data_IF_520612197971
#
_entry.id   IF_520612197971
#
_cell.length_a   1.000
_cell.length_b   1.000
_cell.length_c   1.000
_cell.angle_alpha   90.00
_cell.angle_beta   90.00
_cell.angle_gamma   90.00
#
_symmetry.space_group_name_H-M   'P 1'
#
loop_
_entity.id
_entity.type
_entity.pdbx_description
1 polymer ?
#
# COMPACT_ATOMS: atom_id res chain seq x y z
N UNK A 1 13.39 -2.56 -15.26
CA UNK A 1 12.14 -3.36 -15.76
C UNK A 1 11.27 -4.08 -14.58
N UNK A 2 9.96 -3.28 -14.48
CA UNK A 2 9.19 -4.50 -13.43
C UNK A 2 9.20 -6.16 -13.08
N UNK A 3 8.86 -6.20 -11.84
CA UNK A 3 9.02 -8.10 -11.92
C UNK A 3 7.38 -7.97 -11.13
N UNK A 4 6.73 -9.12 -12.52
CA UNK A 4 5.29 -9.37 -11.61
C UNK A 4 5.45 -11.06 -11.87
N UNK A 5 4.34 -11.64 -11.05
CA UNK A 5 4.23 -12.97 -10.39
C UNK A 5 2.92 -13.04 -11.46
N UNK A 6 2.53 -14.39 -11.48
CA UNK A 6 1.90 -14.72 -12.02
C UNK A 6 1.10 -16.05 -11.52
N UNK A 7 -0.05 -16.04 -10.96
CA UNK A 7 -0.28 -17.51 -10.02
C UNK A 7 -1.32 -17.81 -10.57
N UNK A 8 -1.72 -19.08 -11.64
CA UNK A 8 -2.49 -19.83 -12.62
C UNK A 8 -2.54 -21.18 -12.55
N UNK A 9 -2.80 -21.78 -12.71
CA UNK A 9 -2.71 -23.49 -12.75
C UNK A 9 -3.04 -23.66 -14.04
N UNK A 10 -3.53 -23.04 -14.74
CA UNK A 10 -3.23 -22.98 -16.75
C UNK A 10 -1.96 -22.74 -17.13
N UNK A 11 -0.93 -23.70 -17.14
CA UNK A 11 0.37 -23.65 -18.03
C UNK A 11 0.38 -22.90 -19.36
N UNK A 12 -0.56 -23.00 -19.84
CA UNK A 12 -0.69 -22.29 -21.67
C UNK A 12 -1.17 -20.50 -21.37
N UNK A 13 -1.54 -20.47 -20.47
CA UNK A 13 -2.05 -19.25 -20.31
C UNK A 13 -0.59 -18.78 -19.30
N UNK A 14 -0.02 -18.84 -18.51
CA UNK A 14 1.35 -18.65 -18.20
C UNK A 14 2.09 -18.46 -19.27
N UNK A 15 1.95 -19.42 -20.12
CA UNK A 15 2.93 -19.47 -20.65
C UNK A 15 2.54 -17.56 -22.07
N UNK A 16 1.71 -17.81 -22.10
CA UNK A 16 1.05 -16.47 -23.23
C UNK A 16 1.44 -15.00 -22.53
N UNK A 17 0.93 -15.16 -21.10
CA UNK A 17 1.19 -13.92 -20.34
C UNK A 17 2.60 -13.52 -20.32
N UNK A 18 3.46 -14.67 -20.12
CA UNK A 18 5.16 -14.46 -20.00
C UNK A 18 5.32 -13.79 -21.42
N UNK A 19 4.35 -14.71 -22.76
CA UNK A 19 5.23 -13.92 -23.76
C UNK A 19 4.38 -12.22 -24.09
N UNK A 20 3.24 -12.03 -23.62
CA UNK A 20 2.68 -11.15 -23.72
C UNK A 20 3.02 -9.76 -22.99
N UNK A 21 3.63 -10.17 -21.76
CA UNK A 21 4.40 -9.18 -20.95
C UNK A 21 5.83 -8.98 -20.57
N UNK A 22 6.40 -9.99 -21.43
CA UNK A 22 7.78 -9.77 -20.95
C UNK A 22 8.78 -8.59 -21.77
N UNK A 23 7.90 -7.83 -22.74
CA UNK A 23 8.37 -6.51 -22.99
C UNK A 23 8.66 -5.41 -22.07
N UNK A 24 7.67 -5.56 -20.64
CA UNK A 24 7.48 -4.49 -19.76
C UNK A 24 8.04 -5.23 -18.17
N UNK A 25 7.64 -6.46 -18.33
CA UNK A 25 8.07 -7.72 -17.06
C UNK A 25 8.75 -8.36 -17.04
N UNK A 26 9.81 -8.39 -15.78
CA UNK A 26 10.48 -9.85 -15.63
C UNK A 26 8.92 -10.79 -15.04
N UNK A 27 8.32 -11.53 -15.63
CA UNK A 27 7.33 -12.20 -15.20
C UNK A 27 7.90 -13.61 -14.64
N UNK A 28 7.57 -13.83 -13.19
CA UNK A 28 7.84 -15.37 -12.71
C UNK A 28 6.11 -15.81 -12.57
N UNK A 29 6.22 -17.27 -12.72
CA UNK A 29 5.00 -17.72 -12.61
C UNK A 29 4.90 -19.38 -11.91
N UNK A 30 4.02 -19.49 -11.31
CA UNK A 30 3.60 -20.74 -10.44
C UNK A 30 2.13 -20.99 -11.05
N UNK A 31 2.20 -22.78 -11.06
CA UNK A 31 0.49 -23.13 -10.87
C UNK A 31 0.34 -23.06 -10.23
N UNK A 32 1.18 -23.17 -8.81
CA UNK A 32 0.77 -23.46 -7.42
C UNK A 32 0.64 -22.40 -6.03
N UNK A 33 -0.77 -22.42 -5.52
CA UNK A 33 -0.90 -21.08 -4.61
C UNK A 33 0.37 -20.86 -3.93
N UNK A 34 0.65 -22.18 -3.10
CA UNK A 34 1.88 -22.20 -1.82
C UNK A 34 2.97 -21.90 -2.52
N UNK A 35 3.41 -22.58 -3.62
CA UNK A 35 4.63 -21.73 -4.31
C UNK A 35 4.63 -20.05 -4.92
N UNK A 36 3.31 -19.89 -5.17
CA UNK A 36 2.92 -18.75 -5.63
C UNK A 36 3.16 -17.61 -4.58
N UNK A 37 2.96 -18.02 -3.14
CA UNK A 37 3.04 -17.29 -1.71
C UNK A 37 4.52 -16.86 -1.66
N UNK A 38 5.45 -18.37 -1.59
CA UNK A 38 7.12 -18.27 -1.97
C UNK A 38 7.52 -17.28 -2.29
N UNK A 39 7.04 -17.88 -3.61
CA UNK A 39 8.22 -16.70 -4.64
C UNK A 39 7.49 -15.26 -4.48
N UNK A 40 6.18 -14.48 -4.00
CA UNK A 40 5.92 -13.42 -3.72
C UNK A 40 6.91 -12.39 -2.73
N UNK A 41 7.20 -13.51 -1.51
CA UNK A 41 8.08 -13.29 -0.33
C UNK A 41 9.28 -12.73 -0.80
N UNK A 42 9.68 -13.80 -1.64
CA UNK A 42 11.51 -14.35 -2.60
C UNK A 42 11.88 -13.10 -3.21
N UNK A 43 10.77 -12.74 -4.41
CA UNK A 43 11.18 -12.06 -5.31
C UNK A 43 10.70 -10.20 -5.34
N UNK A 44 9.56 -10.07 -4.34
CA UNK A 44 8.99 -8.92 -3.38
C UNK A 44 8.63 -8.47 -5.56
N UNK A 45 7.26 -9.00 -5.98
CA UNK A 45 6.84 -8.20 -7.21
C UNK A 45 6.17 -7.08 -7.46
N UNK A 46 6.15 -6.48 -8.37
CA UNK A 46 5.87 -5.10 -8.40
C UNK A 46 3.96 -5.07 -8.54
N UNK A 47 3.48 -6.75 -8.91
CA UNK A 47 2.47 -6.70 -9.03
C UNK A 47 1.64 -8.12 -9.46
N UNK A 48 0.89 -8.81 -8.81
CA UNK A 48 0.34 -10.37 -8.41
C UNK A 48 -0.69 -9.94 -9.82
N UNK A 49 -0.71 -10.99 -10.43
CA UNK A 49 -1.84 -11.78 -11.54
C UNK A 49 -2.10 -12.83 -11.02
N UNK A 50 -3.45 -12.91 -10.37
CA UNK A 50 -3.85 -14.35 -9.33
C UNK A 50 -5.37 -15.24 -10.20
N UNK A 51 -5.18 -16.24 -10.51
CA UNK A 51 -6.26 -17.03 -10.81
C UNK A 51 -7.38 -17.30 -9.75
N UNK A 52 -8.67 -17.14 -9.49
CA UNK A 52 -9.21 -17.39 -8.65
C UNK A 52 -9.97 -19.13 -8.46
N UNK A 53 -10.07 -19.43 -9.58
CA UNK A 53 -10.06 -21.26 -10.18
C UNK A 53 -8.76 -22.07 -9.90
N UNK A 54 -8.70 -22.62 -8.88
CA UNK A 54 -6.95 -23.22 -8.80
C UNK A 54 -7.82 -24.93 -8.16
N UNK A 55 -7.35 -25.80 -8.57
CA UNK A 55 -7.39 -27.14 -8.19
C UNK A 55 -6.82 -26.78 -6.89
N UNK A 56 -7.74 -27.90 -5.78
CA UNK A 56 -7.21 -27.68 -4.14
C UNK A 56 -7.10 -26.65 -3.37
N UNK A 57 -7.20 -25.13 -4.28
CA UNK A 57 -7.14 -23.69 -3.09
C UNK A 57 -7.88 -23.29 -3.65
N UNK A 58 -9.07 -22.34 -3.16
CA UNK A 58 -9.44 -21.40 -3.20
C UNK A 58 -8.78 -19.79 -3.62
N UNK A 59 -8.54 -19.43 -4.84
CA UNK A 59 -7.81 -17.88 -5.04
C UNK A 59 -8.13 -17.05 -4.17
N UNK A 60 -9.24 -17.49 -3.99
CA UNK A 60 -9.69 -16.04 -2.29
C UNK A 60 -8.91 -16.18 -1.41
N UNK A 61 -8.71 -17.46 -0.83
CA UNK A 61 -8.01 -17.60 0.83
C UNK A 61 -6.85 -16.84 -0.21
N UNK A 62 -5.61 -17.14 -1.13
CA UNK A 62 -4.68 -16.75 -1.56
C UNK A 62 -4.69 -15.28 -1.53
N UNK A 63 -6.08 -14.59 -2.56
CA UNK A 63 -5.82 -13.08 -2.29
C UNK A 63 -6.20 -12.59 -0.60
N UNK A 64 -6.91 -12.86 0.31
CA UNK A 64 -6.54 -12.96 1.47
C UNK A 64 -5.41 -12.95 1.78
N UNK A 65 -5.22 -14.31 2.11
CA UNK A 65 -3.42 -14.41 2.45
C UNK A 65 -2.52 -13.12 1.79
N UNK A 66 -2.32 -12.80 0.76
CA UNK A 66 -1.44 -11.58 0.10
C UNK A 66 -1.69 -10.31 0.41
N UNK A 67 -3.33 -10.22 0.92
CA UNK A 67 -3.89 -8.74 1.18
C UNK A 67 -3.47 -9.08 2.61
N UNK A 68 -2.95 -9.95 3.58
CA UNK A 68 -2.94 -9.72 4.83
C UNK A 68 -1.57 -10.29 5.41
N UNK A 69 -1.12 -10.37 4.84
CA UNK A 69 0.58 -10.44 5.39
C UNK A 69 1.12 -9.18 5.11
N UNK A 70 2.37 -8.73 6.53
CA UNK A 70 2.35 -7.39 6.17
C UNK A 70 3.68 -7.44 5.12
N UNK A 71 4.52 -8.65 4.74
CA UNK A 71 5.79 -8.51 3.51
C UNK A 71 4.59 -8.68 1.76
N UNK A 72 3.47 -8.51 1.93
CA UNK A 72 3.27 -9.20 0.69
C UNK A 72 1.72 -8.33 0.27
N UNK A 73 0.84 -7.69 1.70
CA UNK A 73 -0.26 -6.41 1.64
C UNK A 73 0.28 -5.37 0.78
N UNK A 74 1.22 -4.89 0.34
CA UNK A 74 1.23 -3.65 -0.23
C UNK A 74 1.45 -4.12 -1.89
N UNK A 75 1.83 -5.33 -2.00
CA UNK A 75 1.71 -5.68 -3.92
C UNK A 75 0.61 -5.69 -4.35
N UNK A 76 0.20 -5.14 -4.98
CA UNK A 76 -1.09 -5.15 -5.95
C UNK A 76 -1.53 -6.50 -6.11
N UNK A 77 -2.55 -6.78 -5.81
CA UNK A 77 -2.97 -8.51 -6.10
C UNK A 77 -4.29 -7.90 -7.54
N UNK A 78 -4.28 -8.38 -8.65
CA UNK A 78 -4.66 -7.92 -9.92
C UNK A 78 -5.92 -9.40 -10.42
N UNK A 79 -6.93 -9.83 -10.25
CA UNK A 79 -7.50 -10.73 -10.05
C UNK A 79 -7.32 -11.16 -11.68
N UNK A 80 -7.41 -12.27 -12.26
CA UNK A 80 -7.29 -12.52 -13.80
C UNK A 80 -8.24 -13.97 -13.53
N UNK A 81 -9.49 -14.24 -14.06
CA UNK A 81 -10.48 -15.06 -14.12
C UNK A 81 -11.55 -15.11 -14.91
N UNK A 82 -12.32 -16.34 -15.01
CA UNK A 82 -13.19 -16.91 -16.02
C UNK A 82 -14.52 -16.93 -15.32
N UNK A 83 -14.67 -16.09 -14.04
CA UNK A 83 -15.71 -15.74 -13.05
C UNK A 83 -16.24 -14.34 -13.66
N UNK A 84 -17.52 -14.53 -14.23
CA UNK A 84 -18.18 -13.36 -14.71
C UNK A 84 -19.05 -13.02 -13.61
N UNK A 85 -19.00 -11.77 -13.81
CA UNK A 85 -20.49 -10.59 -12.66
C UNK A 85 -19.42 -10.09 -11.56
N UNK A 86 -20.76 -8.89 -11.34
CA UNK A 86 -20.34 -7.99 -10.60
C UNK A 86 -20.33 -8.21 -9.06
N UNK A 87 -20.73 -9.44 -8.72
CA UNK A 87 -20.90 -10.03 -7.22
C UNK A 87 -19.57 -10.37 -7.04
N UNK A 88 -19.03 -11.11 -8.15
CA UNK A 88 -17.21 -11.82 -7.75
C UNK A 88 -16.76 -10.25 -7.69
N UNK A 89 -16.57 -9.41 -8.43
CA UNK A 89 -15.72 -8.42 -8.43
C UNK A 89 -15.66 -7.56 -7.44
N UNK A 90 -16.98 -7.46 -6.60
CA UNK A 90 -17.07 -6.61 -5.62
C UNK A 90 -16.72 -7.43 -4.45
N UNK A 91 -16.83 -8.78 -4.52
CA UNK A 91 -16.25 -9.54 -3.43
C UNK A 91 -14.56 -9.49 -3.30
N UNK A 92 -14.08 -9.73 -4.38
CA UNK A 92 -12.82 -9.38 -4.65
C UNK A 92 -12.00 -8.22 -4.40
N UNK A 93 -12.59 -7.36 -4.76
CA UNK A 93 -12.60 -5.74 -4.15
C UNK A 93 -12.49 -5.63 -2.85
N UNK A 94 -13.44 -6.54 -2.23
CA UNK A 94 -13.47 -5.83 -0.52
C UNK A 94 -12.24 -7.01 0.04
N UNK A 95 -11.66 -7.98 -0.52
CA UNK A 95 -10.77 -8.43 0.14
C UNK A 95 -9.55 -7.92 -0.34
N UNK A 96 -9.77 -6.85 -0.84
CA UNK A 96 -8.64 -5.71 -0.72
C UNK A 96 -7.75 -5.97 -2.54
N UNK A 97 -8.24 -7.11 -3.31
CA UNK A 97 -7.78 -7.15 -5.09
C UNK A 97 -7.92 -5.65 -5.69
N UNK A 98 -6.52 -4.99 -6.23
CA UNK A 98 -6.48 -3.87 -7.09
C UNK A 98 -7.32 -3.79 -8.10
N UNK A 99 -7.35 -5.00 -8.94
CA UNK A 99 -7.71 -4.83 -9.95
C UNK A 99 -8.77 -6.15 -10.19
N UNK A 100 -9.19 -6.12 -11.59
CA UNK A 100 -10.17 -7.51 -12.00
C UNK A 100 -10.12 -7.38 -13.29
N UNK A 101 -9.99 -8.87 -14.03
CA UNK A 101 -9.96 -8.91 -15.47
C UNK A 101 -10.36 -9.95 -15.42
N UNK A 102 -11.38 -10.25 -16.95
CA UNK A 102 -12.09 -11.36 -17.41
C UNK A 102 -11.34 -11.60 -18.39
N UNK A 103 -11.27 -13.70 -18.09
CA UNK A 103 -10.83 -14.30 -19.04
C UNK A 103 -12.11 -14.44 -19.64
N UNK A 104 -11.52 -14.29 -21.72
CA UNK A 104 -10.24 -13.88 -22.03
C UNK A 104 -9.81 -12.86 -22.07
N UNK A 105 -8.27 -12.70 -21.82
CA UNK A 105 -7.32 -11.71 -21.56
C UNK A 105 -7.54 -10.58 -22.56
N UNK A 106 -7.87 -9.16 -22.41
CA UNK A 106 -7.66 -7.92 -23.35
C UNK A 106 -6.41 -7.77 -22.46
N UNK A 107 -5.16 -8.34 -23.12
CA UNK A 107 -3.77 -7.49 -22.43
C UNK A 107 -3.50 -6.44 -22.89
N UNK A 108 -4.00 -5.42 -24.30
CA UNK A 108 -3.78 -4.30 -24.10
C UNK A 108 -4.34 -3.32 -23.07
N UNK A 109 -5.32 -3.85 -22.35
CA UNK A 109 -5.92 -3.51 -21.59
C UNK A 109 -5.03 -3.78 -20.24
N UNK A 110 -4.98 -5.30 -19.80
CA UNK A 110 -3.86 -5.42 -18.68
C UNK A 110 -2.95 -4.98 -18.92
N UNK A 111 -1.82 -5.13 -20.08
CA UNK A 111 -0.52 -4.23 -20.09
C UNK A 111 -0.74 -2.80 -19.77
N UNK A 112 -2.00 -1.76 -20.36
CA UNK A 112 -2.34 -0.58 -19.84
C UNK A 112 -2.38 0.33 -18.53
N UNK A 113 -3.07 -0.87 -18.06
CA UNK A 113 -3.54 -1.28 -16.08
C UNK A 113 -1.86 -1.42 -15.06
N UNK A 114 -1.27 -2.38 -15.96
CA UNK A 114 0.09 -3.12 -15.02
C UNK A 114 1.12 -1.51 -15.32
N UNK A 115 0.93 -0.63 -16.78
CA UNK A 115 2.46 0.00 -16.52
C UNK A 115 1.53 1.30 -15.24
N UNK A 116 0.53 1.57 -15.21
CA UNK A 116 -0.56 2.34 -13.88
C UNK A 116 0.60 2.01 -12.20
N UNK A 117 0.65 1.22 -12.25
CA UNK A 117 1.45 0.36 -10.76
C UNK A 117 2.28 0.98 -10.83
N UNK A 118 2.90 1.84 -9.85
CA UNK A 118 3.86 2.08 -9.28
C UNK A 118 5.01 0.88 -9.05
N UNK A 119 6.30 1.24 -9.92
CA UNK A 119 7.04 -0.10 -9.92
C UNK A 119 8.00 0.37 -8.82
N UNK A 120 8.40 -1.02 -7.84
CA UNK A 120 8.99 -1.10 -6.69
C UNK A 120 10.25 -0.83 -7.07
N UNK A 121 10.82 0.24 -7.34
CA UNK A 121 12.01 0.98 -7.66
C UNK A 121 12.30 2.06 -8.39
N UNK A 122 11.21 2.73 -8.93
CA UNK A 122 10.81 4.11 -9.37
C UNK A 122 10.14 5.24 -8.86
N UNK A 123 9.36 4.91 -7.58
CA UNK A 123 8.95 5.93 -6.93
C UNK A 123 9.35 5.71 -5.34
N UNK A 124 9.54 7.02 -4.86
CA UNK A 124 10.22 6.96 -3.83
C UNK A 124 9.73 5.94 -2.58
N UNK A 125 10.46 5.82 -1.29
CA UNK A 125 10.20 4.53 -1.25
C UNK A 125 8.68 4.77 0.05
N UNK A 126 7.82 4.16 -0.37
CA UNK A 126 6.75 4.02 0.62
C UNK A 126 6.88 2.63 1.36
N UNK A 127 8.03 2.08 1.22
CA UNK A 127 8.35 0.54 1.92
C UNK A 127 8.67 0.45 3.29
N UNK A 128 7.42 1.36 4.26
CA UNK A 128 7.72 0.90 5.53
C UNK A 128 6.25 0.77 6.01
N UNK A 129 6.38 -0.56 6.96
CA UNK A 129 5.10 -1.41 7.87
C UNK A 129 4.40 -0.29 7.95
N UNK A 130 3.06 0.09 8.06
CA UNK A 130 2.47 1.04 8.76
C UNK A 130 1.56 0.11 10.04
N UNK A 131 2.03 0.53 10.87
CA UNK A 131 0.91 -0.14 12.17
C UNK A 131 0.08 1.00 12.35
N UNK A 132 -1.38 0.43 12.59
CA UNK A 132 -2.47 0.69 12.77
C UNK A 132 -2.33 1.36 14.53
N UNK A 133 -1.54 2.50 15.02
CA UNK A 133 -1.68 2.57 15.74
C UNK A 133 -2.11 4.36 16.77
N UNK A 134 -2.58 4.29 17.21
CA UNK A 134 -3.28 5.60 18.38
C UNK A 134 -2.11 5.84 19.33
N UNK A 135 -1.60 6.86 19.10
CA UNK A 135 -0.61 7.91 19.93
C UNK A 135 -0.86 8.79 19.95
N UNK A 136 -1.48 9.51 21.11
CA UNK A 136 -1.44 10.51 21.28
C UNK A 136 -0.19 11.49 21.26
N UNK A 137 -0.25 12.99 20.01
CA UNK A 137 0.97 13.34 20.03
C UNK A 137 0.62 14.79 19.90
N UNK A 138 1.95 16.12 20.17
CA UNK A 138 1.65 17.50 20.30
C UNK A 138 2.78 18.06 18.90
N UNK A 139 1.86 18.68 17.77
CA UNK A 139 2.55 18.86 16.96
C UNK A 139 2.96 21.23 16.77
N UNK A 140 3.97 21.12 16.75
CA UNK A 140 4.25 22.87 17.06
C UNK A 140 4.99 23.01 15.24
N UNK A 141 4.28 24.43 14.87
CA UNK A 141 5.28 24.89 14.02
C UNK A 141 4.72 26.16 13.77
N UNK A 142 5.08 26.58 12.33
CA UNK A 142 4.31 28.12 12.13
C UNK A 142 3.46 28.02 10.60
N UNK A 143 2.56 29.04 10.59
CA UNK A 143 2.01 29.13 9.60
C UNK A 143 2.75 29.39 8.56
N UNK A 144 2.21 29.97 7.32
CA UNK A 144 2.41 30.37 5.77
C UNK A 144 2.75 31.84 6.54
N UNK A 145 2.51 32.51 7.27
CA UNK A 145 2.56 33.71 7.97
C UNK A 145 3.14 33.81 9.67
N UNK A 146 4.38 33.13 9.37
CA UNK A 146 5.20 32.82 10.23
C UNK A 146 4.32 32.71 11.98
N UNK A 147 3.30 32.56 12.11
CA UNK A 147 2.09 32.45 13.42
C UNK A 147 2.60 31.45 14.19
N UNK A 148 3.08 31.18 14.77
CA UNK A 148 3.20 30.14 15.30
C UNK A 148 2.00 29.46 16.24
N UNK A 149 1.68 27.84 15.95
CA UNK A 149 0.68 26.86 16.78
C UNK A 149 1.09 25.98 17.26
N UNK A 150 0.49 25.76 17.99
CA UNK A 150 0.49 24.08 19.06
C UNK A 150 -0.71 23.41 18.95
N UNK A 151 -0.57 22.20 18.42
CA UNK A 151 -2.07 21.32 17.97
C UNK A 151 -1.65 20.23 19.05
N UNK A 152 -3.09 19.40 19.19
CA UNK A 152 -3.17 17.95 19.74
C UNK A 152 -3.29 17.22 18.32
N UNK A 153 -2.67 16.20 17.99
CA UNK A 153 -3.66 15.29 17.56
C UNK A 153 -2.91 13.71 17.82
N UNK A 154 -3.93 13.23 17.07
CA UNK A 154 -3.90 11.70 17.57
C UNK A 154 -3.46 10.81 16.06
N UNK A 155 -2.72 9.72 16.04
CA UNK A 155 -2.21 8.97 14.98
C UNK A 155 -3.36 7.90 14.77
N UNK A 156 -3.68 7.83 13.42
CA UNK A 156 -4.10 6.57 12.94
C UNK A 156 -3.51 5.44 12.49
N UNK A 157 -2.07 5.85 12.20
CA UNK A 157 -1.22 4.82 11.69
C UNK A 157 0.36 5.15 12.08
N UNK A 158 1.50 4.47 12.31
CA UNK A 158 2.57 4.96 12.17
C UNK A 158 3.56 4.08 11.57
N UNK A 159 4.80 4.68 10.91
CA UNK A 159 6.20 3.64 10.21
C UNK A 159 7.19 4.11 10.71
N UNK A 160 8.26 3.81 10.90
CA UNK A 160 9.48 4.50 11.15
C UNK A 160 9.45 5.85 10.48
N UNK A 161 9.22 6.08 8.98
CA UNK A 161 9.29 7.47 8.73
C UNK A 161 8.20 8.08 8.61
N UNK A 162 7.16 7.94 9.26
CA UNK A 162 6.40 9.16 9.19
C UNK A 162 4.82 8.28 10.26
N UNK A 163 4.02 9.34 10.05
CA UNK A 163 2.72 9.02 10.63
C UNK A 163 1.48 9.62 9.96
N UNK A 164 0.30 8.84 10.01
CA UNK A 164 -0.89 9.53 9.43
C UNK A 164 -1.27 10.25 10.80
N UNK A 165 -2.00 11.12 11.39
CA UNK A 165 -2.62 11.78 12.44
C UNK A 165 -4.18 12.33 11.82
N UNK A 166 -4.78 13.38 12.82
CA UNK A 166 -5.83 13.89 12.83
C UNK A 166 -5.91 14.31 13.60
N UNK A 167 -6.27 16.16 13.65
CA UNK A 167 -6.67 16.92 14.27
C UNK A 167 -7.69 17.69 13.93
N UNK A 168 -7.93 19.28 14.24
CA UNK A 168 -8.80 19.86 14.60
C UNK A 168 -8.02 21.37 13.65
N UNK A 169 -7.46 21.16 13.50
CA UNK A 169 -6.45 22.86 13.24
C UNK A 169 -6.26 22.54 11.50
N UNK A 170 -6.39 23.38 11.38
CA UNK A 170 -5.55 23.64 9.42
C UNK A 170 -4.57 24.11 9.98
N UNK A 171 -3.51 23.24 9.56
CA UNK A 171 -2.41 23.42 8.96
C UNK A 171 -1.78 23.19 7.46
N UNK A 172 -1.32 23.85 6.89
CA UNK A 172 -1.06 24.41 5.39
C UNK A 172 -0.18 22.96 4.91
N UNK A 173 -0.36 22.76 4.21
CA UNK A 173 0.80 21.80 3.17
C UNK A 173 2.07 22.10 3.18
N UNK A 174 2.61 21.37 2.92
CA UNK A 174 4.54 21.29 3.39
C UNK A 174 4.85 21.49 4.16
N UNK A 175 3.94 22.24 5.29
CA UNK A 175 4.57 22.58 6.94
C UNK A 175 5.54 21.89 7.30
N UNK A 176 6.48 22.43 7.56
CA UNK A 176 7.35 21.56 8.58
C UNK A 176 6.97 21.85 10.29
N UNK A 177 6.67 21.05 11.26
CA UNK A 177 6.35 20.77 12.44
C UNK A 177 7.03 19.94 13.49
N UNK A 178 7.17 19.88 14.38
CA UNK A 178 8.41 19.38 16.03
C UNK A 178 7.01 18.50 16.14
N UNK A 179 7.90 17.42 16.61
CA UNK A 179 6.34 16.38 16.52
C UNK A 179 6.80 16.05 18.46
N UNK A 180 5.98 15.65 18.82
CA UNK A 180 6.56 15.51 20.87
C UNK A 180 5.25 14.00 20.99
N UNK A 181 5.92 13.07 21.78
CA UNK A 181 4.84 12.54 22.29
C UNK A 181 3.97 12.86 23.29
N UNK A 182 3.05 12.84 23.50
CA UNK A 182 2.14 13.19 25.10
C UNK A 182 1.98 12.06 26.13
N UNK A 183 2.37 10.61 25.93
CA UNK A 183 1.57 9.85 26.81
C UNK A 183 2.44 9.86 28.06
N UNK A 184 3.76 10.10 28.38
CA UNK A 184 4.81 10.27 29.25
C UNK A 184 4.82 11.79 30.08
N UNK A 185 4.25 13.03 29.60
CA UNK A 185 4.87 14.00 29.22
C UNK A 185 5.41 14.27 27.74
N UNK A 186 5.60 15.70 27.35
CA UNK A 186 6.15 16.11 26.60
C UNK A 186 7.46 15.65 25.75
N UNK A 187 7.87 14.84 24.95
CA UNK A 187 8.67 13.83 24.71
C UNK A 187 9.29 14.66 22.97
N UNK A 188 10.25 15.53 23.06
CA UNK A 188 10.35 15.60 21.97
C UNK A 188 11.24 14.57 20.87
N UNK A 189 10.63 14.09 19.54
CA UNK A 189 10.77 12.99 18.33
C UNK A 189 11.43 13.53 17.58
N UNK A 190 11.38 14.65 16.95
CA UNK A 190 12.04 15.38 15.87
C UNK A 190 11.10 16.09 14.93
N UNK A 191 11.62 16.94 13.67
CA UNK A 191 10.77 17.19 12.84
C UNK A 191 9.71 16.16 11.59
N UNK A 192 8.62 16.88 11.34
CA UNK A 192 8.49 16.52 10.25
C UNK A 192 7.83 17.10 9.18
N UNK A 193 7.37 16.65 8.12
CA UNK A 193 7.11 17.63 6.94
C UNK A 193 5.57 16.81 6.81
N UNK A 194 4.79 17.92 6.36
CA UNK A 194 3.04 17.60 5.98
C UNK A 194 3.34 17.65 4.80
N UNK A 195 2.67 15.96 4.20
CA UNK A 195 3.28 15.55 3.00
C UNK A 195 1.33 15.33 2.35
N UNK A 196 0.77 14.91 2.87
CA UNK A 196 -0.62 14.79 2.75
C UNK A 196 -1.10 15.37 3.10
N UNK A 197 -2.83 16.39 3.37
CA UNK A 197 -4.04 16.79 3.93
C UNK A 197 -5.59 16.16 3.07
N UNK A 198 -6.08 15.82 3.64
CA UNK A 198 -7.50 15.01 3.50
C UNK A 198 -8.38 15.74 4.31
N UNK A 199 -9.33 16.00 3.88
CA UNK A 199 -10.73 16.16 4.64
C UNK A 199 -11.92 15.39 4.54
N UNK A 200 -12.19 14.14 5.41
CA UNK A 200 -12.54 13.36 5.35
C UNK A 200 -14.29 13.83 6.57
N UNK A 201 -15.27 14.09 5.90
CA UNK A 201 -16.15 14.39 6.53
C UNK A 201 -16.29 15.01 8.03
N UNK A 202 -16.62 16.42 7.94
CA UNK A 202 -16.34 16.92 9.31
C UNK A 202 -15.63 17.55 9.67
N UNK A 203 -15.15 17.94 10.71
CA UNK A 203 -14.75 19.32 11.23
C UNK A 203 -13.05 18.47 11.62
N UNK A 204 -12.71 17.39 11.39
CA UNK A 204 -11.54 16.41 11.89
C UNK A 204 -10.89 16.38 10.45
N UNK A 205 -9.28 16.83 10.06
CA UNK A 205 -8.33 16.89 9.05
C UNK A 205 -7.08 15.92 9.33
N UNK A 206 -6.67 15.26 8.36
CA UNK A 206 -6.11 14.34 8.26
C UNK A 206 -4.48 14.41 7.67
N UNK A 207 -3.64 14.15 8.23
CA UNK A 207 -2.33 14.69 7.95
C UNK A 207 -1.23 13.04 7.71
N UNK A 208 -1.14 13.39 6.36
CA UNK A 208 -0.14 12.54 6.36
C UNK A 208 1.62 13.06 6.13
N UNK A 209 2.15 12.82 7.41
CA UNK A 209 3.58 13.37 7.92
C UNK A 209 4.95 12.35 7.63
N UNK A 210 5.81 13.13 7.09
CA UNK A 210 7.05 12.15 7.03
C UNK A 210 7.98 12.80 7.65
N UNK A 211 9.02 12.25 8.39
CA UNK A 211 9.76 12.73 9.57
C UNK A 211 10.92 13.02 8.40
N UNK A 212 11.66 14.76 8.83
CA UNK A 212 12.97 15.14 8.28
C UNK A 212 14.02 14.60 9.11
N UNK A 213 14.17 14.77 10.32
CA UNK A 213 14.78 14.59 11.30
C UNK A 213 14.21 13.89 12.39
N UNK A 214 14.65 12.60 12.84
CA UNK A 214 13.93 12.14 14.29
C UNK A 214 15.55 11.57 15.24
N UNK A 215 15.44 12.49 16.16
CA UNK A 215 16.51 12.01 17.23
C UNK A 215 16.04 11.69 18.70
N UNK A 216 14.40 11.84 19.10
CA UNK A 216 13.95 11.50 20.29
C UNK A 216 13.59 9.54 19.83
N UNK A 217 12.93 9.52 20.91
CA UNK A 217 12.08 8.51 20.89
C UNK A 217 10.94 7.69 19.75
N UNK A 218 10.74 7.03 19.00
CA UNK A 218 9.34 6.55 18.49
C UNK A 218 8.80 5.20 18.91
N UNK A 219 7.43 5.60 17.93
CA UNK A 219 6.48 4.19 18.80
C UNK A 219 7.00 3.02 18.35
N UNK A 220 7.99 2.68 16.95
CA UNK A 220 8.71 2.40 16.53
C UNK A 220 9.85 2.26 16.32
N UNK A 221 10.52 1.16 16.46
CA UNK A 221 12.36 0.94 17.01
C UNK A 221 13.02 0.47 15.81
#
# INVERSE_FOLDING_TARGET
MGKLLVVDDDEALRRLMRIELSDTFEVIDSGEPEQGLALALEHKPDAILLDLRMPKYSGYELLQTFTALSHTQRIPVIIVSGEAGGETKEHCKQLGAAGYFEKPIDFEGLRAYLQKIPQNGRSTPRAEVRVRLRVALKLRGADSQGKKFEEAATTENVSLSGFLCSCTAEIPSDSIVKVYLTSKGEEYVGKAKIVHSDLKGGSVRHYGCHFLEKTGPWVLQ
#
